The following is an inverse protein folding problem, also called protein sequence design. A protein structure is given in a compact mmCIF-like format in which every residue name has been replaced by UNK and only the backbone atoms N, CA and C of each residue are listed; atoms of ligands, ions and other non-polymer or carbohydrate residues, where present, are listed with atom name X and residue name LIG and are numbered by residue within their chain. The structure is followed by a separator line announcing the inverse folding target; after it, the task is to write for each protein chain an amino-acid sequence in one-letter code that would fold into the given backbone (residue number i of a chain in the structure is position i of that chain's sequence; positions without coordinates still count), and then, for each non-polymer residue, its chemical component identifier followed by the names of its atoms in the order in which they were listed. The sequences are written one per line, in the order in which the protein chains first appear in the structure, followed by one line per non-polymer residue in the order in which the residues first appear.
data_IF_244917725086
#
_entry.id   IF_244917725086
#
_cell.length_a   1.000
_cell.length_b   1.000
_cell.length_c   1.000
_cell.angle_alpha   90.00
_cell.angle_beta   90.00
_cell.angle_gamma   90.00
#
_symmetry.space_group_name_H-M   'P 1'
#
loop_
_entity.id
_entity.type
_entity.pdbx_description
1 polymer ?
#
# COMPACT_ATOMS: atom_id res chain seq x y z
N UNK A 1 5.71 -1.77 10.56
CA UNK A 1 5.31 -3.27 9.14
C UNK A 1 6.46 -2.42 8.03
N UNK A 2 7.01 -3.48 7.17
CA UNK A 2 7.41 -3.24 6.67
C UNK A 2 7.34 -3.89 4.96
N UNK A 3 6.95 -2.44 4.10
CA UNK A 3 6.09 -2.81 3.00
C UNK A 3 7.26 -3.15 1.95
N UNK A 4 6.76 -3.89 0.68
CA UNK A 4 7.44 -4.39 -0.48
C UNK A 4 6.86 -3.89 -1.75
N UNK A 5 8.12 -3.31 -2.56
CA UNK A 5 7.73 -3.25 -3.48
C UNK A 5 6.75 -3.80 -4.18
N UNK A 6 5.58 -3.46 -5.12
CA UNK A 6 4.78 -3.95 -6.36
C UNK A 6 4.38 -5.22 -5.25
N UNK A 7 3.69 -5.09 -4.16
CA UNK A 7 3.28 -5.48 -3.36
C UNK A 7 1.63 -5.03 -2.90
N UNK A 8 0.99 -5.58 -2.97
CA UNK A 8 -0.53 -4.80 -2.46
C UNK A 8 -1.06 -4.79 -1.09
N UNK A 9 -1.57 -4.04 -0.40
CA UNK A 9 -1.78 -3.65 1.05
C UNK A 9 -2.95 -3.00 0.73
N UNK A 10 -3.91 -3.23 1.41
CA UNK A 10 -5.15 -2.56 2.08
C UNK A 10 -5.37 -1.79 3.73
N UNK A 11 -5.70 -0.53 2.75
CA UNK A 11 -5.40 0.70 4.01
C UNK A 11 -6.37 1.04 4.79
N UNK A 12 -6.53 0.76 6.13
CA UNK A 12 -7.85 1.27 6.79
C UNK A 12 -7.47 2.57 7.42
N UNK A 13 -8.68 3.41 7.00
CA UNK A 13 -9.89 3.06 6.59
C UNK A 13 -9.61 3.55 4.84
N UNK A 14 -10.50 2.98 4.07
CA UNK A 14 -11.40 2.62 4.49
C UNK A 14 -11.26 0.58 4.10
N UNK A 15 -10.10 0.80 3.95
CA UNK A 15 -9.90 -0.77 3.14
C UNK A 15 -9.66 -1.01 1.97
N UNK A 16 -9.03 -0.09 0.82
CA UNK A 16 -9.33 -0.13 -0.44
C UNK A 16 -7.79 -0.95 -0.45
N UNK A 17 -7.67 -1.59 -1.65
CA UNK A 17 -6.02 -2.21 -2.14
C UNK A 17 -5.47 -1.02 -3.03
N UNK A 18 -4.19 -0.89 -2.44
CA UNK A 18 -3.05 0.07 -3.14
C UNK A 18 -1.89 -1.04 -3.24
N UNK A 19 -1.60 -0.38 -4.16
CA UNK A 19 -0.13 -1.46 -4.62
C UNK A 19 1.10 -0.37 -4.06
N UNK A 20 1.85 -0.87 -3.60
CA UNK A 20 3.36 0.23 -2.90
C UNK A 20 4.84 0.36 -3.89
N UNK A 21 5.15 1.44 -3.95
CA UNK A 21 6.20 1.75 -4.72
C UNK A 21 7.04 2.33 -4.38
N UNK A 22 7.14 1.84 -2.58
CA UNK A 22 8.41 2.52 -1.98
C UNK A 22 8.22 4.04 -1.50
N UNK A 23 9.68 4.37 -1.44
CA UNK A 23 9.55 5.91 -0.82
C UNK A 23 9.76 7.07 -1.84
N UNK A 24 9.67 7.93 -1.66
CA UNK A 24 9.95 9.15 -1.98
C UNK A 24 10.14 10.16 -1.23
N UNK A 25 11.52 11.03 -0.99
CA UNK A 25 12.17 11.92 0.04
C UNK A 25 11.64 11.53 1.40
N UNK A 26 11.45 10.10 1.42
CA UNK A 26 10.76 9.71 2.96
C UNK A 26 9.60 9.64 2.99
N UNK A 27 8.74 9.83 1.75
CA UNK A 27 7.27 9.58 2.35
C UNK A 27 7.16 8.29 1.19
N UNK A 28 5.87 7.44 1.63
CA UNK A 28 5.39 5.89 1.45
C UNK A 28 4.46 6.67 0.31
N UNK A 29 4.75 5.84 -0.86
CA UNK A 29 4.40 5.83 -2.28
C UNK A 29 3.19 4.31 -2.43
N UNK A 30 1.38 4.88 -2.77
CA UNK A 30 0.63 3.74 -3.04
C UNK A 30 0.02 4.36 -4.14
N UNK A 31 -0.16 3.43 -4.51
CA UNK A 31 -1.20 3.89 -6.01
C UNK A 31 -2.46 2.62 -5.95
N UNK A 32 -3.37 2.83 -6.66
CA UNK A 32 -4.26 2.46 -7.32
C UNK A 32 -4.87 2.55 -8.77
N UNK A 33 -5.68 2.04 -9.18
CA UNK A 33 -6.30 2.40 -10.47
C UNK A 33 -5.22 2.19 -11.52
N UNK A 34 -4.37 1.46 -11.34
CA UNK A 34 -3.36 1.08 -12.37
C UNK A 34 -2.35 2.66 -12.49
N UNK A 35 -2.24 3.28 -11.44
CA UNK A 35 -1.42 4.61 -10.88
C UNK A 35 -2.19 5.38 -11.57
N UNK A 36 -3.75 5.87 -11.56
CA UNK A 36 -4.45 7.07 -11.80
C UNK A 36 -3.99 7.58 -11.01
N UNK A 37 -4.33 7.00 -9.28
CA UNK A 37 -4.55 7.65 -7.96
C UNK A 37 -3.68 7.05 -7.23
N UNK A 38 -2.83 8.52 -6.62
CA UNK A 38 -1.42 8.00 -6.05
C UNK A 38 -1.46 8.58 -4.22
N UNK A 39 -1.26 7.76 -3.68
CA UNK A 39 -1.37 8.51 -2.09
C UNK A 39 -0.01 8.44 -1.30
N UNK A 40 0.25 9.37 -0.83
CA UNK A 40 1.37 9.89 -0.49
C UNK A 40 1.23 9.73 1.28
N UNK A 41 1.83 9.14 2.07
CA UNK A 41 1.72 8.87 3.42
C UNK A 41 3.15 9.27 4.26
N UNK A 42 3.27 10.36 4.72
CA UNK A 42 4.36 10.60 5.82
C UNK A 42 4.57 9.46 6.74
N UNK A 43 5.54 8.84 6.71
CA UNK A 43 6.10 8.34 8.09
C UNK A 43 5.17 8.37 9.38
N UNK A 44 5.29 9.79 10.19
CA UNK A 44 4.77 10.14 11.05
C UNK A 44 3.00 9.60 10.98
N UNK A 45 2.24 9.52 9.90
CA UNK A 45 1.38 9.17 9.77
C UNK A 45 0.60 7.67 9.35
N UNK A 46 1.77 6.89 9.53
CA UNK A 46 1.35 5.13 9.50
C UNK A 46 0.27 4.74 10.67
N UNK A 47 0.83 5.45 11.70
CA UNK A 47 -0.03 4.79 13.08
C UNK A 47 -1.27 5.51 12.67
N UNK A 48 -1.75 6.30 11.97
CA UNK A 48 -3.30 6.14 12.00
C UNK A 48 -3.66 5.68 11.12
N UNK A 49 -3.24 4.58 10.28
CA UNK A 49 -3.57 3.95 9.47
C UNK A 49 -3.57 2.46 9.67
N UNK A 50 -4.41 1.36 9.37
CA UNK A 50 -4.30 -0.05 9.38
C UNK A 50 -3.40 -0.70 8.20
N UNK A 51 -2.39 -1.70 8.08
CA UNK A 51 -2.25 -1.88 6.59
C UNK A 51 -2.30 -3.66 6.87
N UNK A 52 -2.87 -4.11 5.60
CA UNK A 52 -2.62 -5.58 5.58
C UNK A 52 -2.51 -5.71 4.35
N UNK A 53 -1.22 -6.79 4.21
CA UNK A 53 -1.06 -7.40 3.36
C UNK A 53 -1.70 -8.21 2.20
N UNK A 54 -1.94 -7.69 1.01
CA UNK A 54 -3.03 -8.76 0.14
C UNK A 54 -2.57 -10.24 -0.18
N UNK A 55 -3.10 -11.51 0.30
CA UNK A 55 -2.70 -12.69 0.45
C UNK A 55 -3.38 -12.92 -0.99
N UNK A 56 -4.37 -12.80 -1.82
CA UNK A 56 -5.11 -13.21 -2.50
C UNK A 56 -4.38 -13.54 -3.75
N UNK A 57 -3.25 -12.47 -4.26
CA UNK A 57 -3.11 -12.88 -5.42
C UNK A 57 -2.07 -14.11 -5.36
N UNK A 58 -1.69 -14.52 -4.64
CA UNK A 58 -0.89 -15.68 -4.44
C UNK A 58 -1.68 -16.44 -4.68
N UNK A 59 -2.61 -16.97 -3.88
CA UNK A 59 -3.79 -18.44 -3.83
C UNK A 59 -3.87 -18.23 -5.31
N UNK A 60 -4.04 -17.10 -6.01
CA UNK A 60 -4.80 -17.25 -7.83
C UNK A 60 -3.42 -17.79 -8.59
N UNK A 61 -2.23 -17.94 -8.12
CA UNK A 61 -1.23 -18.54 -8.70
C UNK A 61 -0.83 -19.78 -8.43
N UNK A 62 -1.62 -20.42 -7.51
CA UNK A 62 -1.91 -21.69 -7.24
C UNK A 62 -2.51 -22.94 -7.94
#
# INVERSE_FOLDING_TARGET
MIFQVGEKYRIYPPGSLWKYHGTDEGEHLFSMAEGRITWVIPPYLLKEYKFAKDENTKRDEA
#
